data_IF_314474921157
#
_entry.id   IF_314474921157
#
_cell.length_a   1.000
_cell.length_b   1.000
_cell.length_c   1.000
_cell.angle_alpha   90.00
_cell.angle_beta   90.00
_cell.angle_gamma   90.00
#
_symmetry.space_group_name_H-M   'P 1'
#
loop_
_entity.id
_entity.type
_entity.pdbx_description
1 polymer ?
#
# COMPACT_ATOMS: atom_id res chain seq x y z
N UNK A 1 -14.64 0.86 25.55
CA UNK A 1 -14.52 2.22 24.88
C UNK A 1 -13.46 1.45 23.87
N UNK A 2 -13.40 1.60 22.14
CA UNK A 2 -12.63 1.08 21.06
C UNK A 2 -11.41 1.53 21.10
N UNK A 3 -10.62 0.94 21.60
CA UNK A 3 -8.76 0.85 21.30
C UNK A 3 -8.81 1.84 20.47
N UNK A 4 -8.22 2.90 21.19
CA UNK A 4 -7.27 3.81 19.79
C UNK A 4 -6.42 4.12 18.89
N UNK A 5 -6.33 3.98 17.63
CA UNK A 5 -5.57 2.87 16.82
C UNK A 5 -4.61 4.51 16.61
N UNK A 6 -3.15 4.16 17.09
CA UNK A 6 -2.41 5.05 16.83
C UNK A 6 -1.55 4.94 15.60
N UNK A 7 -1.73 5.66 14.79
CA UNK A 7 -1.05 6.21 13.21
C UNK A 7 0.27 7.30 13.45
N UNK A 8 1.63 6.81 13.02
CA UNK A 8 2.53 7.70 13.37
C UNK A 8 2.40 8.21 11.59
N UNK A 9 2.71 9.31 11.29
CA UNK A 9 2.67 9.70 9.79
C UNK A 9 4.30 10.87 9.71
N UNK A 10 4.50 10.27 8.94
CA UNK A 10 5.63 11.00 8.39
C UNK A 10 4.68 12.03 7.16
N UNK A 11 5.17 13.24 8.05
CA UNK A 11 4.26 14.19 7.91
C UNK A 11 5.55 15.11 6.73
N UNK A 12 6.65 15.00 6.84
CA UNK A 12 7.47 15.25 6.26
C UNK A 12 7.66 14.50 4.16
N UNK A 13 7.96 13.34 4.41
CA UNK A 13 7.48 12.95 3.14
C UNK A 13 6.56 13.23 2.13
N UNK A 14 7.05 12.90 0.66
CA UNK A 14 6.45 13.05 -0.68
C UNK A 14 6.42 14.71 -0.90
N UNK A 15 5.60 14.69 -2.08
CA UNK A 15 6.06 15.89 -2.99
C UNK A 15 5.24 16.88 -2.58
N UNK A 16 3.83 16.69 -1.61
CA UNK A 16 3.28 17.46 -1.17
C UNK A 16 3.03 17.63 0.28
N UNK A 17 4.19 17.31 0.94
CA UNK A 17 4.24 17.58 2.41
C UNK A 17 4.74 19.04 2.17
N UNK A 18 4.34 19.39 4.03
CA UNK A 18 3.97 19.06 4.79
C UNK A 18 2.53 19.48 4.64
N UNK A 19 1.86 19.74 3.63
CA UNK A 19 0.63 20.65 3.59
C UNK A 19 -0.70 19.00 3.29
N UNK A 20 -0.29 18.26 2.14
CA UNK A 20 -1.25 16.79 2.48
C UNK A 20 -1.12 16.09 3.08
N UNK A 21 -0.33 15.87 4.42
CA UNK A 21 -0.33 15.11 4.90
C UNK A 21 -1.20 15.86 6.26
N UNK A 22 -0.67 16.62 6.39
CA UNK A 22 -1.83 17.65 7.31
C UNK A 22 -2.84 17.21 7.12
N UNK A 23 -3.36 18.23 5.83
CA UNK A 23 -4.68 17.96 5.71
C UNK A 23 -5.43 16.71 6.08
N UNK A 24 -4.87 15.33 5.19
CA UNK A 24 -5.27 14.14 4.96
C UNK A 24 -5.23 13.93 6.95
N UNK A 25 -4.28 14.20 7.69
CA UNK A 25 -4.37 13.45 9.17
C UNK A 25 -5.62 14.12 9.62
N UNK A 26 -5.81 15.50 9.76
CA UNK A 26 -6.76 16.36 10.12
C UNK A 26 -8.65 15.66 9.62
N UNK A 27 -8.18 15.52 8.26
CA UNK A 27 -9.51 14.62 7.69
C UNK A 27 -10.10 13.14 8.21
N UNK A 28 -8.63 12.87 8.78
CA UNK A 28 -9.19 11.34 8.93
C UNK A 28 -9.45 11.34 10.64
N UNK A 29 -8.83 12.01 11.67
CA UNK A 29 -9.89 12.62 12.94
C UNK A 29 -11.41 12.63 12.84
N UNK A 30 -11.29 14.15 11.65
CA UNK A 30 -12.43 14.39 11.61
C UNK A 30 -13.48 13.22 11.66
N UNK A 31 -12.98 12.54 10.40
CA UNK A 31 -13.93 11.07 10.03
C UNK A 31 -14.24 10.07 10.82
N UNK A 32 -13.51 9.91 11.84
CA UNK A 32 -12.85 8.38 13.03
C UNK A 32 -12.99 9.19 14.08
N UNK A 33 -13.79 8.53 15.30
CA UNK A 33 -13.39 9.04 16.53
C UNK A 33 -12.45 8.13 17.60
N UNK A 34 -12.05 7.05 16.65
CA UNK A 34 -10.99 6.40 16.93
C UNK A 34 -9.97 5.98 16.79
N UNK A 35 -9.54 7.21 16.27
CA UNK A 35 -7.82 7.36 15.38
C UNK A 35 -7.04 8.82 16.61
N UNK A 36 -5.93 8.48 16.60
CA UNK A 36 -5.14 9.60 16.83
C UNK A 36 -3.68 9.44 16.19
N UNK A 37 -3.44 10.53 15.96
CA UNK A 37 -2.26 10.97 14.77
C UNK A 37 -1.34 11.26 15.65
N UNK A 38 0.12 11.14 15.16
CA UNK A 38 1.65 11.46 15.84
C UNK A 38 2.03 11.65 13.94
N UNK A 39 2.12 13.11 14.11
CA UNK A 39 2.51 13.58 12.98
C UNK A 39 4.35 13.89 13.36
N UNK A 40 4.95 13.20 12.90
CA UNK A 40 6.19 13.20 12.72
C UNK A 40 7.11 14.32 11.86
N UNK A 41 7.70 15.45 12.31
CA UNK A 41 8.43 16.44 11.58
C UNK A 41 9.11 17.67 12.07
N UNK A 42 9.34 18.52 11.30
CA UNK A 42 9.83 19.87 11.83
C UNK A 42 8.69 20.49 12.72
N UNK A 43 8.79 20.91 13.67
CA UNK A 43 7.48 21.41 15.09
C UNK A 43 7.01 22.80 14.28
N UNK A 44 8.01 23.13 14.17
CA UNK A 44 7.17 24.97 13.90
C UNK A 44 6.62 24.77 12.69
N UNK A 45 6.85 24.30 11.87
CA UNK A 45 6.19 23.73 10.14
C UNK A 45 4.96 22.96 10.43
N UNK A 46 4.80 22.33 11.25
CA UNK A 46 3.35 21.33 11.32
C UNK A 46 2.33 22.52 12.34
N UNK A 47 2.83 22.96 13.39
CA UNK A 47 2.50 24.21 14.17
C UNK A 47 1.87 25.14 12.74
N UNK A 48 2.48 25.53 11.98
CA UNK A 48 1.30 26.41 11.05
C UNK A 48 0.74 25.73 10.39
N UNK A 49 0.76 24.69 10.25
CA UNK A 49 -0.04 24.18 9.15
C UNK A 49 -1.46 23.95 9.74
N UNK A 50 -1.24 23.07 10.77
CA UNK A 50 -2.07 22.96 11.70
C UNK A 50 -2.73 24.03 12.16
N UNK A 51 -2.52 25.20 12.38
CA UNK A 51 -3.17 26.20 12.66
C UNK A 51 -4.13 26.47 11.47
N UNK A 52 -4.45 26.18 10.46
CA UNK A 52 -4.95 26.45 9.13
C UNK A 52 -6.35 25.97 9.30
N UNK A 53 -6.32 24.66 10.35
CA UNK A 53 -8.02 23.44 10.31
C UNK A 53 -8.14 23.42 11.64
N UNK A 54 -9.37 22.84 11.77
CA UNK A 54 -10.26 22.75 13.04
C UNK A 54 -10.03 21.44 13.28
N UNK A 55 -9.86 21.13 13.89
CA UNK A 55 -9.53 19.70 15.02
C UNK A 55 -9.49 19.20 16.20
N UNK A 56 -10.09 18.42 16.61
CA UNK A 56 -10.13 17.77 18.66
C UNK A 56 -8.29 17.23 18.18
N UNK A 57 -7.96 18.55 19.61
CA UNK A 57 -6.73 18.71 20.22
C UNK A 57 -5.93 17.40 20.34
N UNK A 58 -6.64 16.05 21.30
CA UNK A 58 -6.18 15.40 21.45
C UNK A 58 -6.14 14.24 20.99
N UNK A 59 -6.46 14.72 19.39
CA UNK A 59 -6.29 13.59 18.51
C UNK A 59 -4.93 14.02 17.62
N UNK A 60 -4.57 14.85 17.43
CA UNK A 60 -3.08 15.11 16.82
C UNK A 60 -2.48 15.28 17.59
N UNK A 61 -0.83 14.84 17.63
CA UNK A 61 0.51 15.31 18.47
C UNK A 61 1.13 15.24 17.38
N UNK A 62 2.30 16.43 17.64
CA UNK A 62 3.25 16.44 16.80
C UNK A 62 4.70 15.88 17.94
N UNK A 63 5.42 15.14 17.08
CA UNK A 63 6.62 14.78 17.59
C UNK A 63 7.61 15.16 16.73
N UNK A 64 8.21 16.11 17.18
CA UNK A 64 9.57 17.05 16.50
C UNK A 64 10.82 16.13 15.78
N UNK A 65 10.93 16.16 14.90
CA UNK A 65 12.07 15.10 13.44
C UNK A 65 12.58 16.81 12.96
N UNK A 66 14.24 16.73 13.01
CA UNK A 66 14.77 17.62 12.67
C UNK A 66 15.31 17.85 11.02
N UNK A 67 15.43 16.51 10.95
CA UNK A 67 16.21 15.87 9.16
C UNK A 67 14.60 15.21 8.37
N UNK A 68 15.01 15.53 7.29
CA UNK A 68 14.38 14.65 5.95
C UNK A 68 15.10 13.61 5.37
N UNK A 69 14.43 12.81 4.79
CA UNK A 69 14.75 11.63 3.84
C UNK A 69 14.37 12.13 2.22
N UNK A 70 15.33 12.59 1.52
CA UNK A 70 14.68 13.35 0.62
C UNK A 70 14.59 12.08 -0.13
N UNK A 71 13.54 12.19 -1.42
CA UNK A 71 13.01 11.26 -2.22
C UNK A 71 14.20 10.24 -3.39
N UNK A 72 15.22 11.03 -3.73
CA UNK A 72 16.56 10.54 -4.48
C UNK A 72 17.71 10.19 -3.48
N UNK A 73 17.51 10.18 -1.99
CA UNK A 73 18.95 9.51 -1.73
C UNK A 73 18.82 8.19 -1.10
N UNK A 74 20.00 7.74 -1.77
CA UNK A 74 20.18 6.32 -1.12
C UNK A 74 19.61 5.93 0.46
N UNK A 75 18.60 4.45 0.36
CA UNK A 75 17.97 4.27 1.42
C UNK A 75 18.39 3.97 2.46
N UNK A 76 19.56 3.00 2.10
CA UNK A 76 19.89 2.32 3.36
C UNK A 76 20.91 3.46 3.87
N UNK A 77 21.31 4.34 3.24
CA UNK A 77 22.50 4.97 3.76
C UNK A 77 21.97 6.38 4.73
N UNK A 78 20.41 6.68 3.71
CA UNK A 78 19.82 7.86 4.54
C UNK A 78 19.07 7.35 6.04
N UNK A 79 18.73 5.89 5.88
CA UNK A 79 18.12 5.16 7.07
C UNK A 79 19.35 5.15 8.62
N UNK A 80 20.37 4.87 8.05
CA UNK A 80 21.48 4.79 8.89
C UNK A 80 21.95 6.24 9.63
N UNK A 81 22.15 6.97 8.51
CA UNK A 81 22.60 8.29 9.14
C UNK A 81 21.61 9.25 9.80
N UNK A 82 20.54 9.74 8.53
CA UNK A 82 19.58 10.38 9.50
C UNK A 82 18.59 9.96 10.44
N UNK A 83 19.25 10.03 11.53
CA UNK A 83 18.42 8.63 12.27
C UNK A 83 17.51 9.61 13.29
N UNK A 84 17.40 11.56 12.92
CA UNK A 84 16.13 12.11 13.53
C UNK A 84 15.54 12.67 12.40
N UNK A 85 15.59 11.80 10.84
CA UNK A 85 14.26 12.26 10.23
C UNK A 85 13.29 11.72 10.74
N UNK A 86 11.74 12.74 9.94
CA UNK A 86 10.57 12.13 10.34
C UNK A 86 10.17 10.80 9.94
N UNK A 87 10.31 10.20 8.58
CA UNK A 87 10.80 8.65 8.89
C UNK A 87 11.05 7.74 9.41
N UNK A 88 12.68 7.96 9.61
CA UNK A 88 13.31 7.30 11.18
C UNK A 88 12.35 7.41 12.38
N UNK A 89 11.78 8.24 12.80
CA UNK A 89 11.10 8.58 14.04
C UNK A 89 9.83 7.73 14.20
N UNK A 90 8.92 8.50 13.21
CA UNK A 90 7.57 7.63 12.56
C UNK A 90 7.98 5.89 13.00
N UNK A 91 8.75 5.28 12.53
CA UNK A 91 9.04 4.00 12.39
C UNK A 91 9.37 3.70 13.92
N UNK A 92 10.11 4.30 14.69
CA UNK A 92 10.71 3.84 16.11
C UNK A 92 9.64 4.21 16.87
N UNK A 93 8.69 5.00 16.85
CA UNK A 93 7.32 4.72 17.44
C UNK A 93 6.77 3.81 17.26
N UNK A 94 6.11 3.25 16.17
CA UNK A 94 5.67 1.85 15.93
C UNK A 94 6.53 0.72 16.53
N UNK A 95 7.89 0.42 15.98
CA UNK A 95 9.09 -0.32 16.97
C UNK A 95 8.72 -0.41 18.37
N UNK A 96 8.62 0.94 18.85
CA UNK A 96 8.31 1.10 20.88
C UNK A 96 7.38 0.70 21.31
N UNK A 97 5.73 0.53 20.41
CA UNK A 97 4.53 0.37 20.36
C UNK A 97 3.86 1.34 20.98
N UNK A 98 4.40 3.13 20.96
CA UNK A 98 4.13 4.15 21.20
C UNK A 98 3.01 4.55 19.88
N UNK A 99 2.87 3.73 18.68
CA UNK A 99 2.26 3.70 17.64
C UNK A 99 1.94 2.60 17.04
N UNK A 100 0.38 2.35 16.69
CA UNK A 100 0.01 0.89 16.11
C UNK A 100 0.64 0.64 14.59
N UNK A 101 0.73 2.02 13.76
CA UNK A 101 0.55 1.70 12.22
C UNK A 101 1.95 3.05 11.96
N UNK A 102 2.65 3.15 11.19
CA UNK A 102 3.17 3.93 10.27
C UNK A 102 2.78 4.06 8.63
N UNK A 103 2.66 5.40 8.55
CA UNK A 103 2.56 5.88 7.33
C UNK A 103 3.10 7.41 6.29
N UNK A 104 3.67 6.99 5.59
CA UNK A 104 4.08 7.89 4.27
C UNK A 104 4.66 8.06 3.33
N UNK A 105 4.47 9.16 2.17
CA UNK A 105 4.73 9.41 0.95
C UNK A 105 6.25 9.18 0.55
N UNK A 106 6.87 9.36 1.06
CA UNK A 106 8.43 9.62 0.92
C UNK A 106 9.09 8.61 0.32
N UNK A 107 10.32 8.77 0.29
CA UNK A 107 11.04 7.90 -0.25
C UNK A 107 10.84 5.80 -0.16
N UNK A 108 10.37 5.70 -1.22
CA UNK A 108 9.76 4.14 -1.22
C UNK A 108 11.19 3.30 -0.68
N UNK A 109 12.04 3.28 -1.22
CA UNK A 109 13.31 2.64 -0.85
C UNK A 109 13.86 2.65 0.67
N UNK A 110 13.81 3.90 1.31
CA UNK A 110 13.45 4.17 2.38
C UNK A 110 12.56 3.49 3.65
N UNK A 111 11.54 3.81 3.07
CA UNK A 111 10.41 3.05 3.37
C UNK A 111 10.49 1.67 3.55
N UNK A 112 10.70 0.45 2.93
CA UNK A 112 11.17 -0.26 2.38
C UNK A 112 12.33 -0.87 3.97
N UNK A 113 13.37 -0.39 3.75
CA UNK A 113 14.64 -0.62 4.23
C UNK A 113 14.48 -0.09 6.02
N UNK A 114 13.63 0.84 6.30
CA UNK A 114 13.67 1.18 7.69
C UNK A 114 12.33 -0.05 8.13
N UNK A 115 11.19 -0.17 7.10
CA UNK A 115 10.33 -1.30 8.12
C UNK A 115 10.83 -2.58 7.99
N UNK A 116 12.09 -3.09 7.50
CA UNK A 116 12.86 -4.21 7.60
C UNK A 116 13.47 -4.28 9.07
N UNK A 117 14.61 -3.12 8.92
CA UNK A 117 15.27 -3.24 9.81
C UNK A 117 15.14 -2.06 11.37
N UNK A 118 14.34 -1.23 11.18
CA UNK A 118 13.66 -0.63 12.37
C UNK A 118 12.07 -1.37 12.89
N UNK A 119 11.11 -1.16 12.07
CA UNK A 119 10.07 -1.80 12.52
C UNK A 119 10.03 -3.93 13.19
N UNK A 120 10.97 -4.35 11.18
CA UNK A 120 11.15 -5.51 11.78
C UNK A 120 10.15 -6.28 11.54
N UNK A 121 10.79 -8.20 11.00
CA UNK A 121 9.86 -8.98 10.38
C UNK A 121 8.62 -9.98 11.51
N UNK A 122 8.09 -10.13 11.29
CA UNK A 122 7.13 -11.37 11.99
C UNK A 122 7.84 -12.71 12.01
N UNK A 123 8.37 -13.56 13.17
CA UNK A 123 9.03 -14.54 13.16
C UNK A 123 8.64 -15.81 11.83
N UNK A 124 9.04 -15.88 11.19
CA UNK A 124 9.43 -17.04 10.30
C UNK A 124 8.40 -16.54 8.92
N UNK A 125 8.64 -14.99 8.41
CA UNK A 125 8.30 -14.64 6.97
C UNK A 125 10.18 -13.88 6.64
N UNK A 126 10.19 -14.52 5.51
CA UNK A 126 11.47 -14.43 5.07
C UNK A 126 11.64 -12.75 4.30
N UNK A 127 10.44 -12.43 3.51
CA UNK A 127 10.63 -11.49 3.10
C UNK A 127 9.05 -10.44 3.17
N UNK A 128 9.34 -8.99 3.67
CA UNK A 128 7.99 -8.65 3.56
C UNK A 128 7.59 -7.74 2.10
N UNK A 129 6.62 -7.90 1.58
CA UNK A 129 6.34 -7.77 0.64
C UNK A 129 5.55 -6.19 0.04
N UNK A 130 5.77 -5.65 -0.79
CA UNK A 130 4.76 -4.58 -1.07
C UNK A 130 3.67 -4.74 -2.10
N UNK A 131 2.11 -4.80 -1.16
CA UNK A 131 1.62 -4.82 -2.02
C UNK A 131 -0.11 -4.05 -1.91
N UNK A 132 -0.10 -3.37 -3.39
CA UNK A 132 -0.97 -2.57 -3.03
C UNK A 132 -2.21 -3.02 -4.10
N UNK A 133 -4.00 -2.62 -3.60
CA UNK A 133 -4.71 -2.71 -4.51
C UNK A 133 -4.82 -2.22 -5.50
N UNK A 134 -4.71 -2.80 -6.74
CA UNK A 134 -5.48 -2.09 -7.90
C UNK A 134 -6.40 -2.37 -8.94
N UNK A 135 -7.22 -1.49 -9.06
CA UNK A 135 -8.59 -1.93 -9.67
C UNK A 135 -8.85 -1.99 -10.93
N UNK A 136 -10.29 -2.83 -10.98
CA UNK A 136 -10.79 -3.73 -11.91
C UNK A 136 -11.92 -3.48 -11.95
N UNK A 137 -12.55 -4.30 -13.15
CA UNK A 137 -13.73 -4.15 -13.85
C UNK A 137 -14.55 -5.00 -12.93
N UNK A 138 -13.96 -5.93 -11.54
CA UNK A 138 -15.02 -6.15 -10.66
C UNK A 138 -14.64 -5.96 -9.24
N UNK A 139 -14.19 -5.11 -9.12
CA UNK A 139 -13.75 -4.21 -7.81
C UNK A 139 -12.47 -3.71 -7.59
N UNK A 140 -11.52 -4.54 -7.22
CA UNK A 140 -10.04 -4.16 -6.43
C UNK A 140 -9.15 -5.76 -6.81
N UNK A 141 -8.24 -6.31 -7.09
CA UNK A 141 -7.06 -6.96 -7.03
C UNK A 141 -5.79 -6.63 -6.16
N UNK A 142 -5.55 -7.44 -4.93
CA UNK A 142 -4.13 -7.18 -4.93
C UNK A 142 -3.07 -7.33 -5.53
N UNK A 143 -2.15 -6.70 -5.73
CA UNK A 143 -1.03 -7.02 -6.56
C UNK A 143 0.33 -7.40 -6.08
N UNK A 144 0.95 -8.26 -5.94
CA UNK A 144 1.98 -8.46 -4.59
C UNK A 144 3.14 -9.40 -5.20
N UNK A 145 4.27 -9.16 -5.28
CA UNK A 145 5.04 -7.80 -4.57
C UNK A 145 5.43 -7.00 -5.21
N UNK A 146 4.91 -5.56 -5.12
CA UNK A 146 5.13 -4.44 -6.33
C UNK A 146 6.67 -3.59 -5.98
N UNK A 147 7.78 -4.02 -5.66
CA UNK A 147 8.73 -3.14 -5.71
C UNK A 147 9.79 -3.53 -4.40
N UNK A 148 9.76 -4.30 -2.97
CA UNK A 148 10.36 -4.95 -1.88
C UNK A 148 10.98 -6.16 -2.22
N UNK A 149 11.12 -6.61 -3.26
CA UNK A 149 11.83 -8.14 -3.57
C UNK A 149 12.17 -8.37 -4.95
N UNK A 150 13.19 -7.50 -5.83
CA UNK A 150 13.45 -8.41 -6.76
C UNK A 150 13.72 -9.22 -7.00
N UNK A 151 15.21 -9.37 -6.29
CA UNK A 151 15.40 -11.35 -6.28
C UNK A 151 14.70 -11.87 -5.20
N UNK A 152 13.42 -12.91 -5.54
CA UNK A 152 12.88 -13.37 -4.76
C UNK A 152 13.17 -15.09 -5.38
N UNK A 153 12.78 -15.66 -4.22
CA UNK A 153 12.78 -17.29 -4.26
C UNK A 153 10.93 -17.55 -4.10
N UNK A 154 10.74 -19.04 -4.84
CA UNK A 154 9.75 -19.73 -5.03
C UNK A 154 9.27 -19.60 -3.54
N UNK A 155 9.58 -19.96 -2.68
CA UNK A 155 9.34 -19.64 -1.33
C UNK A 155 8.56 -18.40 -0.65
N UNK A 156 8.96 -17.13 -0.85
CA UNK A 156 9.08 -15.88 -0.91
C UNK A 156 7.48 -15.63 -1.49
N UNK A 157 7.24 -15.94 -2.90
CA UNK A 157 5.70 -16.50 -3.80
C UNK A 157 5.27 -16.97 -3.42
N UNK A 158 5.40 -17.98 -2.45
CA UNK A 158 4.72 -19.14 -1.42
C UNK A 158 3.57 -18.35 -0.13
N UNK A 159 4.86 -17.30 0.54
CA UNK A 159 4.40 -16.60 1.57
C UNK A 159 3.50 -15.47 1.15
N UNK A 160 4.28 -14.73 0.10
CA UNK A 160 3.24 -13.56 -0.50
C UNK A 160 1.43 -13.96 -0.64
N UNK A 161 1.32 -15.32 -1.66
CA UNK A 161 -0.12 -15.60 -1.68
C UNK A 161 -0.79 -15.94 -0.70
N UNK A 162 -0.05 -16.41 0.48
CA UNK A 162 -0.96 -16.53 1.79
C UNK A 162 -0.69 -15.41 2.62
N UNK A 163 0.11 -14.24 2.21
CA UNK A 163 -0.36 -13.10 3.24
C UNK A 163 -1.44 -12.00 2.23
N UNK A 164 -1.21 -12.20 0.91
CA UNK A 164 -2.27 -11.69 0.44
C UNK A 164 -3.35 -12.41 0.51
N UNK A 165 -3.73 -13.39 0.46
CA UNK A 165 -5.21 -14.29 1.21
C UNK A 165 -5.91 -13.53 2.05
N UNK A 166 -4.94 -13.75 3.20
CA UNK A 166 -5.34 -13.23 3.98
C UNK A 166 -5.66 -11.59 4.45
N UNK A 167 -5.41 -11.12 3.50
CA UNK A 167 -5.19 -9.71 3.40
C UNK A 167 -6.43 -8.99 2.78
N UNK A 168 -6.89 -9.79 1.17
CA UNK A 168 -8.40 -9.98 0.88
C UNK A 168 -9.28 -10.47 1.66
N UNK A 169 -9.45 -11.58 2.55
CA UNK A 169 -10.47 -11.88 2.99
C UNK A 169 -10.57 -11.23 4.35
N UNK A 170 -9.63 -10.63 5.17
CA UNK A 170 -9.50 -9.85 6.28
C UNK A 170 -10.09 -8.13 6.23
N UNK A 171 -9.39 -7.42 5.01
CA UNK A 171 -9.34 -5.86 4.47
C UNK A 171 -10.72 -6.21 3.38
N UNK A 172 -10.51 -6.81 2.67
CA UNK A 172 -11.86 -6.62 1.33
C UNK A 172 -12.72 -7.35 1.51
N UNK A 173 -12.58 -8.08 2.54
CA UNK A 173 -14.15 -8.96 2.34
C UNK A 173 -14.33 -9.92 1.28
N UNK A 174 -12.87 -10.39 0.83
CA UNK A 174 -13.34 -11.78 -0.15
C UNK A 174 -13.18 -13.04 0.26
N UNK A 175 -14.18 -13.46 0.32
CA UNK A 175 -14.44 -14.94 0.93
C UNK A 175 -13.98 -16.19 0.17
N UNK A 176 -12.23 -17.02 0.72
CA UNK A 176 -11.82 -17.52 0.06
C UNK A 176 -10.91 -16.76 -1.45
N UNK A 177 -10.80 -15.72 -1.29
CA UNK A 177 -10.26 -15.41 -2.69
C UNK A 177 -9.11 -16.17 -3.37
N UNK A 178 -9.31 -15.77 -4.71
CA UNK A 178 -8.28 -16.53 -6.15
C UNK A 178 -6.96 -16.18 -5.99
N UNK A 179 -6.12 -17.23 -5.79
CA UNK A 179 -4.66 -16.32 -5.90
C UNK A 179 -4.40 -17.00 -7.43
N UNK A 180 -3.56 -15.95 -8.15
CA UNK A 180 -3.02 -16.25 -9.40
C UNK A 180 -1.47 -15.84 -9.53
N UNK A 181 -0.57 -16.83 -10.24
CA UNK A 181 0.75 -16.13 -10.22
C UNK A 181 0.93 -15.56 -11.54
N UNK A 182 1.68 -14.39 -12.07
CA UNK A 182 1.81 -13.88 -13.14
C UNK A 182 2.56 -14.96 -13.76
N UNK A 183 2.12 -14.89 -15.14
CA UNK A 183 3.06 -15.64 -16.24
C UNK A 183 2.71 -15.09 -17.73
N UNK A 184 3.93 -15.59 -19.08
CA UNK A 184 3.43 -15.33 -20.22
C UNK A 184 2.65 -16.33 -20.98
N UNK A 185 1.53 -17.13 -20.35
CA UNK A 185 0.80 -17.83 -21.28
C UNK A 185 0.18 -18.70 -19.93
N UNK A 186 -1.08 -19.60 -19.92
CA UNK A 186 -1.82 -20.02 -19.36
C UNK A 186 -1.13 -21.08 -18.70
N UNK A 187 -0.53 -22.07 -19.70
CA UNK A 187 0.21 -23.19 -19.59
C UNK A 187 1.27 -23.23 -18.16
N UNK A 188 1.02 -24.35 -17.24
CA UNK A 188 2.28 -24.76 -16.30
C UNK A 188 3.64 -24.54 -16.10
N UNK A 189 4.38 -25.27 -17.83
CA UNK A 189 5.82 -25.18 -18.26
C UNK A 189 5.65 -23.90 -18.82
N UNK A 190 5.00 -23.06 -18.88
CA UNK A 190 5.07 -21.29 -19.55
C UNK A 190 6.15 -20.96 -18.36
N UNK A 191 6.71 -19.57 -18.67
CA UNK A 191 7.64 -18.64 -17.93
C UNK A 191 8.84 -19.08 -17.43
N UNK A 192 9.45 -18.33 -17.10
CA UNK A 192 10.68 -17.91 -16.32
C UNK A 192 10.83 -19.57 -15.22
N UNK A 193 12.44 -19.83 -14.65
CA UNK A 193 12.44 -20.35 -13.54
C UNK A 193 12.05 -20.58 -12.22
N UNK A 194 12.29 -18.84 -12.12
CA UNK A 194 11.20 -18.88 -10.52
C UNK A 194 9.77 -19.07 -10.83
N UNK A 195 8.68 -18.91 -11.77
CA UNK A 195 7.68 -19.34 -12.02
C UNK A 195 7.58 -20.94 -12.21
N UNK A 196 8.24 -21.43 -12.65
CA UNK A 196 8.39 -22.84 -12.95
C UNK A 196 7.79 -23.53 -11.30
N UNK A 197 9.41 -23.08 -10.36
CA UNK A 197 9.45 -23.52 -9.52
C UNK A 197 8.48 -23.44 -8.33
N UNK A 198 8.06 -21.49 -8.68
CA UNK A 198 6.98 -21.59 -7.34
C UNK A 198 5.60 -22.11 -8.02
N UNK A 199 5.29 -22.59 -9.25
CA UNK A 199 3.78 -23.25 -9.32
C UNK A 199 3.41 -24.15 -8.97
N UNK A 200 4.03 -25.38 -9.02
CA UNK A 200 3.50 -26.80 -8.20
C UNK A 200 3.78 -26.51 -6.74
N UNK A 201 4.57 -25.46 -6.38
CA UNK A 201 4.36 -25.21 -4.61
C UNK A 201 3.02 -24.22 -4.07
N UNK A 202 2.26 -23.44 -5.04
CA UNK A 202 1.24 -22.83 -4.99
C UNK A 202 0.24 -24.05 -5.47
N UNK A 203 0.13 -24.82 -6.02
CA UNK A 203 -0.84 -25.63 -6.75
C UNK A 203 -0.97 -26.44 -5.26
N UNK A 204 -0.31 -27.25 -4.53
CA UNK A 204 0.22 -27.89 -3.45
C UNK A 204 -0.22 -27.53 -2.10
N UNK A 205 -0.42 -26.04 -1.88
CA UNK A 205 -0.60 -25.00 -0.80
C UNK A 205 -2.16 -24.94 -0.67
N UNK A 206 -2.09 -25.43 0.60
CA UNK A 206 -3.53 -25.81 1.22
C UNK A 206 -4.38 -25.05 1.72
N UNK A 207 -3.86 -23.49 2.06
CA UNK A 207 -3.99 -22.41 2.46
C UNK A 207 -4.47 -21.37 1.55
N UNK A 208 -3.95 -21.51 0.24
CA UNK A 208 -5.14 -20.96 -0.62
C UNK A 208 -5.52 -21.48 -1.75
N UNK A 209 -6.61 -20.51 -2.25
CA UNK A 209 -7.53 -21.24 -3.56
C UNK A 209 -6.53 -20.73 -4.82
N UNK A 210 -5.57 -21.34 -5.10
CA UNK A 210 -5.16 -21.03 -6.21
C UNK A 210 -5.65 -21.80 -7.95
N UNK A 211 -5.52 -20.96 -8.20
CA UNK A 211 -6.49 -20.76 -9.45
C UNK A 211 -5.37 -20.86 -11.04
N UNK A 212 -3.93 -20.95 -11.05
CA UNK A 212 -3.12 -21.31 -11.68
C UNK A 212 -2.92 -19.50 -12.52
N UNK A 213 -2.11 -19.75 -13.41
CA UNK A 213 -1.36 -18.28 -14.29
C UNK A 213 -2.32 -17.68 -14.56
N UNK A 214 -1.99 -16.25 -14.81
CA UNK A 214 -2.89 -15.12 -15.17
C UNK A 214 -1.49 -14.32 -15.56
N UNK A 215 -2.16 -14.13 -17.01
CA UNK A 215 -1.33 -13.64 -18.02
C UNK A 215 -1.24 -11.54 -17.79
N UNK A 216 -0.70 -10.79 -17.89
CA UNK A 216 -1.02 -9.20 -17.86
C UNK A 216 -2.12 -8.37 -18.11
N UNK A 217 -2.21 -9.13 -19.58
CA UNK A 217 -3.37 -8.73 -20.38
C UNK A 217 -4.90 -8.88 -19.06
N UNK A 218 -4.63 -9.71 -18.34
CA UNK A 218 -6.34 -9.97 -18.01
C UNK A 218 -6.46 -9.51 -16.62
N UNK A 219 -5.39 -8.95 -16.07
CA UNK A 219 -5.58 -8.29 -15.00
C UNK A 219 -6.62 -7.19 -14.84
N UNK A 220 -6.72 -6.46 -15.71
CA UNK A 220 -7.83 -5.44 -15.79
C UNK A 220 -9.13 -6.14 -15.34
N UNK A 221 -9.51 -7.03 -15.69
CA UNK A 221 -11.08 -8.18 -16.11
C UNK A 221 -11.29 -8.47 -14.80
N UNK A 222 -10.24 -8.37 -13.36
CA UNK A 222 -10.74 -8.85 -12.25
C UNK A 222 -11.05 -10.10 -11.67
N UNK A 223 -10.57 -11.45 -12.62
CA UNK A 223 -10.84 -12.44 -12.12
C UNK A 223 -9.86 -13.10 -11.20
N UNK A 224 -8.87 -12.68 -10.74
CA UNK A 224 -8.22 -12.86 -9.38
C UNK A 224 -7.67 -12.05 -8.83
N UNK A 225 -8.46 -12.38 -7.55
CA UNK A 225 -8.47 -11.50 -6.11
C UNK A 225 -6.96 -11.50 -6.24
N UNK A 226 -5.80 -12.32 -5.76
CA UNK A 226 -4.50 -12.12 -5.53
C UNK A 226 -3.40 -12.33 -6.26
N UNK A 227 -3.18 -11.58 -7.14
CA UNK A 227 -1.78 -11.74 -7.94
C UNK A 227 -0.67 -11.62 -7.77
N UNK A 228 -0.01 -12.86 -7.77
CA UNK A 228 1.56 -12.74 -7.00
C UNK A 228 2.48 -12.96 -8.67
N UNK A 229 3.63 -11.93 -8.15
CA UNK A 229 5.29 -12.02 -8.54
C UNK A 229 5.87 -11.41 -7.84
N UNK A 230 7.27 -11.39 -8.42
CA UNK A 230 8.33 -10.93 -7.35
C UNK A 230 8.23 -9.19 -7.71
N UNK A 231 9.13 -8.33 -7.28
CA UNK A 231 9.14 -7.00 -7.44
C UNK A 231 9.34 -6.23 -8.35
N UNK A 232 9.89 -6.80 -9.30
CA UNK A 232 10.63 -6.04 -10.74
C UNK A 232 9.20 -6.44 -11.56
N UNK A 233 8.65 -7.28 -11.89
CA UNK A 233 7.54 -7.84 -12.69
C UNK A 233 6.22 -7.05 -11.80
N UNK A 234 5.56 -7.26 -10.73
CA UNK A 234 4.74 -6.40 -9.73
C UNK A 234 4.91 -4.79 -10.18
N UNK A 235 6.20 -4.12 -10.36
CA UNK A 235 6.20 -3.17 -10.39
C UNK A 235 5.91 -2.35 -11.71
N UNK A 236 6.48 -3.14 -12.41
CA UNK A 236 6.58 -2.43 -14.00
C UNK A 236 5.12 -2.79 -14.47
N UNK A 237 4.40 -4.21 -14.10
CA UNK A 237 2.88 -3.75 -13.71
C UNK A 237 2.25 -2.52 -13.33
N UNK A 238 2.67 -2.58 -12.22
CA UNK A 238 1.81 -1.72 -11.07
C UNK A 238 2.23 -0.13 -12.66
N UNK A 239 3.29 0.33 -12.43
CA UNK A 239 3.52 1.87 -13.36
C UNK A 239 3.42 1.56 -14.90
N UNK A 240 3.31 0.57 -15.53
CA UNK A 240 2.32 0.84 -16.99
C UNK A 240 1.25 0.84 -16.38
N UNK A 241 0.17 0.11 -15.60
CA UNK A 241 -1.24 0.45 -15.17
C UNK A 241 -1.61 1.69 -14.80
N UNK A 242 -1.04 2.27 -13.76
CA UNK A 242 -1.03 3.92 -13.98
C UNK A 242 -0.86 4.86 -14.71
N UNK A 243 -0.01 4.37 -15.61
CA UNK A 243 0.76 5.45 -16.53
C UNK A 243 -0.15 5.02 -17.86
N UNK A 244 -0.54 3.97 -18.06
CA UNK A 244 -1.37 3.75 -19.60
C UNK A 244 -3.19 4.56 -19.10
N UNK A 245 -4.02 4.07 -17.61
CA UNK A 245 -4.93 4.90 -17.00
C UNK A 245 -5.15 6.43 -17.31
N UNK A 246 -3.93 7.12 -16.57
CA UNK A 246 -3.21 8.29 -16.89
C UNK A 246 -3.63 9.28 -18.31
N UNK A 247 -2.82 8.01 -19.36
CA UNK A 247 -2.11 8.90 -20.44
C UNK A 247 -4.15 8.70 -21.24
N UNK A 248 -4.85 7.88 -20.73
CA UNK A 248 -6.54 7.24 -21.56
C UNK A 248 -7.48 8.47 -21.16
N UNK A 249 -7.41 8.68 -19.67
CA UNK A 249 -8.37 10.08 -19.09
C UNK A 249 -7.65 11.56 -20.15
N UNK A 250 -6.27 11.99 -19.96
CA UNK A 250 -5.61 13.03 -20.62
C UNK A 250 -6.60 13.22 -21.99
N UNK A 251 -6.35 11.78 -22.71
CA UNK A 251 -6.92 11.84 -24.27
C UNK A 251 -8.24 11.88 -24.36
N UNK A 252 -9.05 11.07 -23.48
CA UNK A 252 -10.48 11.53 -23.28
C UNK A 252 -10.70 12.89 -23.09
N UNK A 253 -10.47 13.84 -22.38
CA UNK A 253 -10.66 15.24 -22.23
C UNK A 253 -10.06 15.68 -23.11
N UNK A 254 -9.19 16.07 -23.52
CA UNK A 254 -8.20 16.37 -24.89
C UNK A 254 -9.31 16.14 -26.09
N UNK A 255 -9.87 15.16 -26.68
CA UNK A 255 -10.92 14.65 -27.45
C UNK A 255 -12.23 15.37 -27.27
N UNK A 256 -12.63 15.73 -25.54
CA UNK A 256 -13.76 16.40 -25.10
C UNK A 256 -13.49 17.78 -25.33
N UNK A 257 -12.56 18.22 -25.68
CA UNK A 257 -12.26 19.90 -25.54
C UNK A 257 -11.81 20.22 -27.03
N UNK A 258 -12.13 19.29 -27.88
CA UNK A 258 -11.13 19.60 -29.31
C UNK A 258 -12.48 20.74 -29.93
N UNK A 259 -13.41 20.65 -29.90
CA UNK A 259 -13.76 21.48 -30.49
C UNK A 259 -15.81 22.30 -29.58
N UNK A 260 -16.92 22.84 -30.22
CA UNK A 260 -18.03 23.27 -29.78
C UNK A 260 -18.51 21.92 -29.11
N UNK A 261 -19.07 21.19 -30.39
CA UNK A 261 -19.49 20.11 -30.31
C UNK A 261 -18.98 19.17 -29.13
N UNK A 262 -17.77 18.57 -28.99
CA UNK A 262 -17.53 17.75 -28.37
C UNK A 262 -17.34 18.90 -26.36
N UNK A 263 -17.14 19.91 -26.34
CA UNK A 263 -17.56 20.47 -24.89
C UNK A 263 -18.90 20.52 -24.47
N UNK A 264 -19.63 20.52 -25.56
CA UNK A 264 -21.16 20.19 -24.85
C UNK A 264 -21.56 18.91 -24.60
N UNK A 265 -21.16 17.84 -25.86
CA UNK A 265 -21.35 16.64 -25.48
C UNK A 265 -20.48 16.19 -23.88
N UNK A 266 -19.49 16.60 -23.81
CA UNK A 266 -18.21 16.21 -22.93
C UNK A 266 -18.82 16.64 -21.71
N UNK A 267 -19.67 17.69 -21.62
CA UNK A 267 -20.74 18.43 -20.68
C UNK A 267 -21.14 17.45 -19.95
N UNK A 268 -22.29 17.32 -20.87
CA UNK A 268 -23.49 16.14 -20.18
C UNK A 268 -22.80 14.54 -20.19
N UNK A 269 -21.81 14.26 -20.52
CA UNK A 269 -21.12 13.02 -20.48
C UNK A 269 -20.35 13.41 -19.05
N UNK A 270 -20.27 14.29 -18.75
CA UNK A 270 -19.60 14.58 -17.56
C UNK A 270 -19.48 13.50 -16.49
N UNK A 271 -20.74 13.65 -15.50
CA UNK A 271 -21.51 12.73 -14.42
C UNK A 271 -21.22 11.37 -14.45
N UNK A 272 -21.39 10.98 -15.67
CA UNK A 272 -21.24 9.44 -15.79
C UNK A 272 -19.83 9.03 -15.83
N UNK A 273 -19.00 9.47 -16.36
CA UNK A 273 -17.54 9.44 -16.79
C UNK A 273 -16.90 9.48 -15.27
N UNK A 274 -17.43 10.87 -14.50
CA UNK A 274 -16.97 10.49 -13.38
C UNK A 274 -17.37 9.44 -12.18
N UNK A 275 -18.42 8.92 -12.14
CA UNK A 275 -18.93 8.10 -11.61
C UNK A 275 -18.06 6.95 -11.74
N UNK A 276 -17.99 6.46 -13.34
CA UNK A 276 -17.06 5.30 -13.87
C UNK A 276 -15.54 5.27 -13.34
N UNK A 277 -14.67 6.67 -13.91
CA UNK A 277 -13.91 6.48 -13.55
C UNK A 277 -13.00 6.68 -11.59
N UNK A 278 -13.98 6.47 -11.29
CA UNK A 278 -14.08 7.11 -9.21
C UNK A 278 -13.58 5.18 -9.03
N UNK A 279 -14.28 4.20 -9.38
CA UNK A 279 -14.15 2.95 -9.75
C UNK A 279 -12.46 2.63 -9.74
N UNK A 280 -12.08 3.34 -10.61
CA UNK A 280 -10.53 3.09 -10.94
C UNK A 280 -9.70 4.11 -10.18
N UNK A 281 -10.37 4.78 -9.12
CA UNK A 281 -9.21 5.53 -8.57
C UNK A 281 -8.55 5.36 -7.29
N UNK A 282 -7.47 4.78 -7.36
CA UNK A 282 -6.64 3.77 -6.15
C UNK A 282 -6.50 4.78 -5.05
N UNK A 283 -6.77 6.02 -4.94
CA UNK A 283 -6.72 6.99 -3.52
C UNK A 283 -7.73 6.27 -2.85
N UNK A 284 -9.13 6.21 -3.06
CA UNK A 284 -9.89 5.72 -2.88
C UNK A 284 -9.78 4.27 -1.51
N UNK A 285 -8.69 3.53 -2.10
CA UNK A 285 -8.45 2.47 -1.07
C UNK A 285 -7.44 2.57 -0.30
N UNK A 286 -6.70 3.98 -0.38
CA UNK A 286 -5.34 4.28 0.58
C UNK A 286 -4.00 3.54 0.03
N UNK A 287 -3.27 3.46 0.81
CA UNK A 287 -1.68 3.33 0.23
C UNK A 287 -1.19 1.65 0.18
N UNK A 288 -0.29 1.40 -0.14
CA UNK A 288 0.39 -0.29 -0.31
C UNK A 288 0.73 -0.69 1.12
N UNK A 289 0.56 -1.62 1.49
CA UNK A 289 0.72 -2.39 3.10
C UNK A 289 2.36 -2.87 2.50
N UNK A 290 3.06 -2.91 3.58
CA UNK A 290 4.20 -3.87 3.53
C UNK A 290 3.97 -5.12 4.43
N UNK A 291 3.66 -6.02 4.24
CA UNK A 291 2.93 -7.30 4.62
C UNK A 291 3.73 -7.95 5.17
N UNK A 292 3.67 -8.72 6.87
CA UNK A 292 4.35 -9.53 7.23
C UNK A 292 5.55 -8.60 8.01
N UNK A 293 5.17 -7.41 8.97
CA UNK A 293 5.92 -6.60 9.22
C UNK A 293 5.64 -6.72 10.84
N UNK A 294 6.39 -6.90 11.99
CA UNK A 294 5.57 -6.70 13.58
C UNK A 294 4.84 -5.88 13.51
N UNK A 295 5.03 -4.08 12.85
CA UNK A 295 4.13 -2.96 13.33
C UNK A 295 3.20 -3.08 11.88
N UNK A 296 2.40 -2.42 11.68
CA UNK A 296 1.50 -1.86 10.06
C UNK A 296 2.17 -0.91 9.73
N UNK A 297 2.98 -0.74 7.65
CA UNK A 297 3.46 -0.12 7.43
C UNK A 297 2.80 0.18 5.78
N UNK A 298 2.58 1.47 5.84
CA UNK A 298 1.57 1.98 4.92
C UNK A 298 2.44 2.34 3.96
N UNK A 299 2.73 2.48 2.58
CA UNK A 299 3.43 3.38 2.07
C UNK A 299 2.68 4.07 0.87
N UNK A 300 2.09 5.12 0.80
CA UNK A 300 1.38 6.08 -0.36
C UNK A 300 2.18 6.77 -1.54
N UNK A 301 1.72 6.63 -2.30
CA UNK A 301 2.51 7.82 -3.87
C UNK A 301 3.19 8.99 -2.99
N UNK A 302 4.46 8.92 -3.46
CA UNK A 302 4.96 10.36 -3.84
C UNK A 302 4.23 11.72 -3.62
N UNK A 303 3.16 11.78 -4.79
CA UNK A 303 2.40 12.98 -5.14
C UNK A 303 0.66 12.45 -4.45
N UNK A 304 1.06 11.57 -3.35
CA UNK A 304 -0.27 11.48 -2.30
C UNK A 304 -0.57 13.11 -2.15
N UNK A 305 -2.30 13.13 -2.29
CA UNK A 305 -2.91 14.05 -1.81
C UNK A 305 -4.37 13.92 0.01
N UNK A 306 -4.41 14.84 0.36
CA UNK A 306 -5.13 14.37 1.63
C UNK A 306 -6.10 13.30 1.64
N UNK A 307 -6.89 13.03 0.72
CA UNK A 307 -7.85 11.92 0.24
C UNK A 307 -7.02 10.77 0.49
N UNK A 308 -5.95 10.41 0.11
CA UNK A 308 -5.29 9.50 -0.16
C UNK A 308 -4.34 8.97 1.51
N UNK A 309 -3.52 10.27 2.20
CA UNK A 309 -3.48 9.81 2.86
C UNK A 309 -4.66 9.79 3.97
N UNK A 310 -5.38 10.42 4.00
CA UNK A 310 -6.40 10.20 4.84
C UNK A 310 -6.77 8.58 4.85
N UNK A 311 -7.16 8.54 4.09
CA UNK A 311 -7.66 7.11 3.33
C UNK A 311 -6.67 5.49 4.43
N UNK A 312 -5.29 6.29 3.83
CA UNK A 312 -4.32 5.19 4.27
C UNK A 312 -4.10 5.11 5.82
N UNK A 313 -4.67 6.23 6.38
CA UNK A 313 -4.52 6.44 8.18
C UNK A 313 -5.98 5.66 8.74
N UNK A 314 -7.12 5.34 7.91
CA UNK A 314 -8.51 4.68 8.40
C UNK A 314 -7.83 3.20 7.58
N UNK A 315 -7.36 3.02 6.91
CA UNK A 315 -6.64 1.65 6.42
C UNK A 315 -5.80 0.92 7.57
N UNK A 316 -5.23 1.70 8.43
CA UNK A 316 -4.78 1.13 9.61
C UNK A 316 -5.68 0.62 10.59
N UNK A 317 -6.67 1.29 10.88
CA UNK A 317 -7.99 1.20 11.76
C UNK A 317 -8.91 -0.48 11.25
N UNK A 318 -8.52 -0.82 10.36
CA UNK A 318 -8.88 -1.66 9.72
C UNK A 318 -8.01 -2.85 10.19
N UNK A 319 -6.75 -2.90 9.74
CA UNK A 319 -5.78 -3.79 9.85
C UNK A 319 -5.66 -4.32 11.45
N UNK A 320 -5.60 -3.10 12.58
CA UNK A 320 -5.48 -3.49 13.39
C UNK A 320 -6.70 -3.83 14.42
N UNK A 321 -8.00 -3.67 13.92
CA UNK A 321 -9.39 -4.31 14.06
C UNK A 321 -9.59 -6.10 13.70
N UNK A 322 -8.77 -5.95 12.51
CA UNK A 322 -8.60 -7.32 11.68
C UNK A 322 -7.82 -8.15 11.83
N UNK A 323 -7.20 -7.69 12.85
CA UNK A 323 -5.83 -8.08 12.96
C UNK A 323 -4.71 -9.34 12.67
N UNK A 324 -4.48 -8.52 11.65
CA UNK A 324 -3.49 -9.30 10.02
C UNK A 324 -2.19 -9.33 10.49
N UNK A 325 -1.41 -9.04 11.52
CA UNK A 325 -0.05 -9.38 11.63
C UNK A 325 -0.48 -10.58 12.44
N UNK A 326 -1.21 -10.76 13.37
CA UNK A 326 -1.36 -11.94 14.35
C UNK A 326 -1.87 -13.34 13.34
N UNK A 327 -2.90 -13.18 12.14
CA UNK A 327 -3.40 -13.87 11.16
C UNK A 327 -1.70 -14.32 10.45
N UNK A 328 -1.50 -13.46 10.03
CA UNK A 328 0.10 -13.52 9.16
C UNK A 328 0.59 -14.57 9.94
N UNK A 329 1.00 -14.27 11.68
CA UNK A 329 1.96 -15.02 12.43
C UNK A 329 1.41 -16.46 12.13
N UNK A 330 0.18 -16.91 12.25
CA UNK A 330 -0.27 -18.08 12.96
C UNK A 330 -0.01 -18.86 11.42
N UNK A 331 -0.45 -18.39 10.45
CA UNK A 331 -0.67 -19.55 9.46
C UNK A 331 1.47 -19.42 8.99
N UNK A 332 2.03 -18.24 9.09
CA UNK A 332 3.37 -18.68 8.93
C UNK A 332 4.03 -19.59 9.72
N UNK A 333 3.51 -19.46 10.61
CA UNK A 333 4.41 -20.23 12.02
C UNK A 333 3.64 -21.97 11.71
N UNK A 334 2.95 -22.08 11.73
CA UNK A 334 1.61 -23.86 11.73
C UNK A 334 2.30 -24.15 10.30
N UNK A 335 3.62 -23.60 9.46
CA UNK A 335 4.64 -24.75 8.37
C UNK A 335 5.75 -24.53 8.57
N UNK A 336 6.20 -24.08 9.65
CA UNK A 336 7.40 -24.24 10.12
C UNK A 336 7.40 -25.47 11.28
N UNK A 337 6.17 -26.35 11.46
CA UNK A 337 6.12 -27.12 12.59
C UNK A 337 6.31 -28.17 12.42
N UNK A 338 5.63 -28.27 10.63
CA UNK A 338 5.26 -29.65 9.89
C UNK A 338 6.82 -29.88 9.26
N UNK A 339 7.69 -29.16 8.99
CA UNK A 339 9.05 -29.74 8.54
C UNK A 339 9.81 -30.11 9.77
#
# INVERSE_FOLDING_TARGET
MSDMTRVALDAMGGDNAPVEMVKGAVEAVQKRNDIQVLLTGKEEILKEELAKYTYPDEKIHIVNATEVIETAEPPVKAIRSKKDSSLVTAMKLVRNGEADAFVSAGNSGAVLVGGQLLVGKIKGVERPPLAPLIPTLKGVSLLIDCGANVDARPSHLVQFAKMGSIYMESVVGKKNPTVGIVNIGAEEEKGNALVKETFPLLKECPDINFIGSVEAREIPCGDVDVIVCEAFVGNVILKLYEGVAGALVKKIKSGMMANLKSKIGGLLVKPALKDTLKDFDTSEHGGAPLLGLKGLVVKTHGSSTSKEVCNSIIQCVTFKEQKINEKITSVIQKNQENI
#
